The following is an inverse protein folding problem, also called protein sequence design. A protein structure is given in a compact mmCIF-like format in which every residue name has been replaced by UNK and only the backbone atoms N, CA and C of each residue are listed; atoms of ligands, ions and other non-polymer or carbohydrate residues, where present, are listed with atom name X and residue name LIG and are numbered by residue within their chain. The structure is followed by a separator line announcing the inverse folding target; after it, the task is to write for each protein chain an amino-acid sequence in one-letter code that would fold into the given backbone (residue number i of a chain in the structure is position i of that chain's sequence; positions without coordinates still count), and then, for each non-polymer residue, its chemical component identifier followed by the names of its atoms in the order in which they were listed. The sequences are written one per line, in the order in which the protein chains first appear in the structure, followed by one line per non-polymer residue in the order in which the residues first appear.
data_IF_229462972665
#
_entry.id   IF_229462972665
#
_cell.length_a   1.000
_cell.length_b   1.000
_cell.length_c   1.000
_cell.angle_alpha   90.00
_cell.angle_beta   90.00
_cell.angle_gamma   90.00
#
_symmetry.space_group_name_H-M   'P 1'
#
loop_
_entity.id
_entity.type
_entity.pdbx_description
1 polymer ?
#
# COMPACT_ATOMS: atom_id res chain seq x y z
N UNK A 1 -14.39 -3.09 -16.85
CA UNK A 1 -13.42 -2.05 -16.98
C UNK A 1 -12.86 -1.71 -15.20
N UNK A 2 -11.80 -2.40 -14.65
CA UNK A 2 -11.79 -2.61 -13.91
C UNK A 2 -11.42 -1.07 -13.20
N UNK A 3 -12.18 -0.74 -12.02
CA UNK A 3 -12.25 0.24 -11.38
C UNK A 3 -10.94 0.29 -10.82
N UNK A 4 -10.24 1.14 -11.05
CA UNK A 4 -8.36 1.27 -10.35
C UNK A 4 -8.93 2.13 -8.66
N UNK A 5 -9.38 1.46 -8.22
CA UNK A 5 -10.31 1.86 -6.86
C UNK A 5 -9.50 2.61 -5.56
N UNK A 6 -8.20 2.66 -5.93
CA UNK A 6 -7.00 3.45 -5.30
C UNK A 6 -6.18 2.36 -4.87
N UNK A 7 -5.99 1.24 -6.03
CA UNK A 7 -5.00 0.25 -5.81
C UNK A 7 -3.34 0.96 -5.86
N UNK A 8 -2.32 0.78 -5.27
CA UNK A 8 -1.04 1.22 -5.50
C UNK A 8 -0.42 -0.02 -6.38
N UNK A 9 0.07 0.29 -7.27
CA UNK A 9 0.68 -0.88 -8.15
C UNK A 9 2.12 -0.08 -9.04
N UNK A 10 2.31 0.90 -9.27
CA UNK A 10 3.16 1.69 -9.80
C UNK A 10 4.01 2.43 -8.86
N UNK A 11 5.43 2.41 -9.16
CA UNK A 11 6.14 2.88 -8.02
C UNK A 11 6.09 4.47 -8.02
N UNK A 12 5.33 4.91 -8.45
CA UNK A 12 4.93 6.30 -8.36
C UNK A 12 3.42 6.51 -7.33
N UNK A 13 2.64 5.87 -6.88
CA UNK A 13 1.56 5.06 -6.00
C UNK A 13 2.95 5.26 -4.67
N UNK A 14 3.58 4.27 -4.52
CA UNK A 14 4.07 4.42 -3.42
C UNK A 14 4.79 5.49 -3.00
N UNK A 15 5.62 6.14 -3.81
CA UNK A 15 6.55 7.42 -3.37
C UNK A 15 5.38 8.49 -2.76
N UNK A 16 4.44 8.43 -3.69
CA UNK A 16 3.28 9.65 -3.57
C UNK A 16 2.68 8.88 -2.26
N UNK A 17 2.33 8.19 -1.70
CA UNK A 17 1.80 7.37 0.19
C UNK A 17 3.12 7.84 1.09
N UNK A 18 4.36 7.62 0.39
CA UNK A 18 5.58 8.15 1.61
C UNK A 18 5.55 9.30 1.67
N UNK A 19 6.06 9.79 0.81
CA UNK A 19 5.75 11.79 0.85
C UNK A 19 4.81 12.22 2.07
N UNK A 20 3.91 11.68 1.53
CA UNK A 20 2.63 12.28 1.93
C UNK A 20 1.87 11.89 2.93
N UNK A 21 2.04 10.96 3.64
CA UNK A 21 1.67 9.83 5.10
C UNK A 21 0.50 9.99 4.33
N UNK A 22 0.17 9.54 3.40
CA UNK A 22 -1.53 8.71 3.05
C UNK A 22 -1.47 7.51 3.50
N UNK A 23 -2.77 6.66 4.50
CA UNK A 23 -2.62 5.93 4.83
C UNK A 23 -2.91 4.64 3.79
N UNK A 24 -2.25 3.92 3.80
CA UNK A 24 -2.52 2.35 3.11
C UNK A 24 -3.14 0.58 3.74
N UNK A 25 -4.27 0.53 3.22
CA UNK A 25 -4.41 -0.94 3.58
C UNK A 25 -4.01 -2.02 2.79
N UNK A 26 -3.66 -2.72 3.87
CA UNK A 26 -3.00 -4.06 3.06
C UNK A 26 -3.92 -5.46 3.08
N UNK A 27 -4.33 -5.69 2.20
CA UNK A 27 -4.48 -7.39 1.94
C UNK A 27 -4.00 -8.53 1.10
N UNK A 28 -4.15 -9.65 1.79
CA UNK A 28 -3.65 -11.01 1.60
C UNK A 28 -5.07 -11.41 0.98
N UNK A 29 -4.80 -11.57 -0.46
CA UNK A 29 -6.48 -11.91 -1.05
C UNK A 29 -7.34 -10.68 -0.89
N UNK A 30 -8.45 -11.48 -0.93
CA UNK A 30 -9.39 -10.35 0.09
C UNK A 30 -9.54 -10.42 2.01
N UNK A 31 -8.89 -10.87 2.50
CA UNK A 31 -7.94 -10.76 3.84
C UNK A 31 -8.07 -9.32 4.06
N UNK A 32 -8.80 -8.12 4.61
CA UNK A 32 -7.54 -6.98 5.50
C UNK A 32 -6.65 -7.60 6.17
N UNK A 33 -5.43 -7.06 6.31
CA UNK A 33 -4.56 -7.71 6.99
C UNK A 33 -4.03 -6.48 8.12
N UNK A 34 -4.01 -5.30 7.87
CA UNK A 34 -3.02 -3.98 8.58
C UNK A 34 -3.85 -2.99 7.46
N UNK A 35 -3.54 -1.87 8.62
CA UNK A 35 -4.10 -0.06 7.79
C UNK A 35 -2.73 0.89 8.46
N UNK A 36 -1.61 1.24 7.73
CA UNK A 36 -1.13 2.05 8.11
C UNK A 36 0.16 2.74 7.01
N UNK A 37 0.76 3.97 7.30
CA UNK A 37 1.77 4.61 6.89
C UNK A 37 2.66 3.87 5.93
N UNK A 38 3.00 3.90 4.58
CA UNK A 38 4.20 3.41 4.04
C UNK A 38 5.16 4.27 4.46
N UNK A 39 6.23 3.64 5.34
CA UNK A 39 7.76 3.89 6.17
C UNK A 39 8.99 4.03 5.14
N UNK A 40 8.93 2.70 4.29
CA UNK A 40 10.06 2.42 2.93
C UNK A 40 9.72 1.75 2.26
N UNK A 41 9.60 1.62 1.23
CA UNK A 41 9.52 0.69 -0.07
C UNK A 41 10.43 0.54 -1.18
N UNK A 42 10.74 -0.81 -1.97
CA UNK A 42 11.64 -1.14 -2.73
C UNK A 42 10.82 -1.61 -4.03
N UNK A 43 11.57 -2.26 -4.77
CA UNK A 43 10.61 -2.99 -6.36
C UNK A 43 9.90 -4.23 -5.73
N UNK A 44 10.28 -4.93 -4.50
CA UNK A 44 9.99 -6.27 -3.67
C UNK A 44 8.99 -5.78 -2.68
N UNK A 45 9.46 -4.62 -1.82
CA UNK A 45 8.94 -4.87 -0.76
C UNK A 45 8.30 -3.29 -0.41
N UNK A 46 7.10 -3.03 0.73
CA UNK A 46 6.48 -1.93 1.48
C UNK A 46 7.03 -2.05 2.85
N UNK A 47 7.09 -1.81 3.86
CA UNK A 47 7.27 -1.43 5.10
C UNK A 47 5.71 -1.04 5.44
N UNK A 48 4.99 -1.20 6.41
CA UNK A 48 3.84 -0.39 6.86
C UNK A 48 3.86 -0.63 7.91
N UNK A 49 3.77 -0.16 9.82
CA UNK A 49 3.89 0.36 10.77
C UNK A 49 4.86 -1.08 11.41
N UNK A 50 6.02 -1.13 10.71
CA UNK A 50 7.01 -2.09 10.99
C UNK A 50 7.48 -3.35 10.24
N UNK A 51 6.31 -3.55 9.47
CA UNK A 51 6.18 -4.61 9.17
C UNK A 51 6.73 -4.69 7.61
N UNK A 52 7.16 -5.37 6.70
CA UNK A 52 7.42 -5.52 5.78
C UNK A 52 6.59 -6.70 4.74
N UNK A 53 5.83 -5.76 4.22
CA UNK A 53 4.74 -6.94 2.58
C UNK A 53 5.81 -6.55 1.60
N UNK A 54 5.25 -7.88 0.53
CA UNK A 54 5.85 -7.89 -0.60
C UNK A 54 4.80 -7.30 -1.62
N UNK A 55 4.98 -6.60 -2.41
CA UNK A 55 4.19 -5.76 -3.59
C UNK A 55 3.66 -6.61 -4.66
N UNK A 56 3.94 -8.19 -4.47
CA UNK A 56 3.16 -8.75 -5.68
C UNK A 56 2.44 -10.03 -4.83
N UNK A 57 2.62 -10.26 -3.36
CA UNK A 57 1.83 -10.64 -2.91
C UNK A 57 0.59 -10.33 -2.22
N UNK A 58 0.41 -9.37 -2.37
CA UNK A 58 0.37 -7.99 -1.01
C UNK A 58 -0.84 -7.08 -1.81
N UNK A 59 -2.22 -6.78 -1.66
CA UNK A 59 -2.70 -5.96 -2.45
C UNK A 59 -2.37 -4.57 -1.08
N UNK A 60 -2.36 -3.39 -2.08
CA UNK A 60 -2.12 -1.95 -1.40
C UNK A 60 -3.47 -0.68 -2.08
N UNK A 61 -4.45 -0.78 -1.09
CA UNK A 61 -5.48 0.39 -1.13
C UNK A 61 -5.12 1.55 -0.65
N UNK A 62 -5.04 2.80 -1.52
CA UNK A 62 -5.38 3.84 -0.94
C UNK A 62 -6.41 4.62 0.24
N UNK A 63 -6.12 4.84 1.27
CA UNK A 63 -7.22 5.20 2.22
C UNK A 63 -6.96 6.77 2.20
N UNK A 64 -6.66 7.86 1.46
CA UNK A 64 -7.06 8.97 2.06
C UNK A 64 -8.54 9.43 2.95
N UNK A 65 -7.99 10.40 4.06
CA UNK A 65 -9.39 10.56 4.65
C UNK A 65 -9.75 9.77 6.05
N UNK A 66 -8.51 9.02 6.19
CA UNK A 66 -8.24 8.57 7.72
C UNK A 66 -7.59 9.44 8.75
#
# INVERSE_FOLDING_TARGET
MREDNGQLTQHSDFIYHLEHHVPVQVYDRDTHIEIGVITRFDSQFVEIADTLFHRRRFRFISRPGY
#
